data_IF_119314288639
#
_entry.id   IF_119314288639
#
_cell.length_a   1.000
_cell.length_b   1.000
_cell.length_c   1.000
_cell.angle_alpha   90.00
_cell.angle_beta   90.00
_cell.angle_gamma   90.00
#
_symmetry.space_group_name_H-M   'P 1'
#
loop_
_entity.id
_entity.type
_entity.pdbx_description
1 polymer ?
#
# COMPACT_ATOMS: atom_id res chain seq x y z
N UNK A 1 -3.45 -1.76 -28.02
CA UNK A 1 -3.84 -1.47 -26.39
C UNK A 1 -3.01 -2.65 -25.59
N UNK A 2 -2.85 -2.91 -24.25
CA UNK A 2 -2.78 -3.71 -23.34
C UNK A 2 -3.47 -4.79 -23.17
N UNK A 3 -2.97 -5.73 -22.71
CA UNK A 3 -3.93 -6.98 -22.38
C UNK A 3 -4.69 -6.39 -20.60
N UNK A 4 -3.49 -5.20 -20.18
CA UNK A 4 -4.24 -4.66 -18.94
C UNK A 4 -5.27 -3.77 -18.85
N UNK A 5 -5.19 -3.23 -19.94
CA UNK A 5 -5.87 -1.70 -20.11
C UNK A 5 -7.33 -2.53 -20.76
N UNK A 6 -7.42 -3.58 -21.57
CA UNK A 6 -8.64 -4.47 -21.69
C UNK A 6 -9.29 -4.68 -21.06
N UNK A 7 -8.65 -5.79 -20.29
CA UNK A 7 -8.99 -6.48 -19.10
C UNK A 7 -9.73 -5.45 -18.23
N UNK A 8 -9.32 -4.07 -17.64
CA UNK A 8 -9.98 -3.65 -16.74
C UNK A 8 -11.06 -2.62 -17.54
N UNK A 9 -10.47 -2.31 -18.68
CA UNK A 9 -12.18 -1.82 -19.13
C UNK A 9 -13.73 -2.72 -19.35
N UNK A 10 -12.96 -4.21 -20.12
CA UNK A 10 -14.00 -5.19 -19.81
C UNK A 10 -14.58 -5.27 -18.58
N UNK A 11 -13.90 -5.30 -17.11
CA UNK A 11 -14.17 -5.33 -16.14
C UNK A 11 -15.20 -3.89 -15.61
N UNK A 12 -14.69 -3.21 -15.66
CA UNK A 12 -15.32 -2.20 -15.19
C UNK A 12 -16.98 -1.99 -16.12
N UNK A 13 -17.10 -2.18 -17.45
CA UNK A 13 -18.00 -2.20 -18.13
C UNK A 13 -18.76 -3.29 -18.08
N UNK A 14 -18.29 -4.50 -17.43
CA UNK A 14 -19.29 -5.58 -17.18
C UNK A 14 -19.82 -5.14 -15.35
N UNK A 15 -19.40 -4.11 -15.02
CA UNK A 15 -20.05 -4.03 -13.22
C UNK A 15 -20.10 -1.77 -13.63
N UNK A 16 -20.47 -1.30 -14.55
CA UNK A 16 -20.63 -0.06 -14.82
C UNK A 16 -21.83 0.36 -13.86
N UNK A 17 -22.55 -0.62 -13.76
CA UNK A 17 -24.36 -0.18 -13.05
C UNK A 17 -23.97 -0.99 -11.68
N UNK A 18 -22.91 -1.19 -10.91
CA UNK A 18 -22.50 -0.99 -9.37
C UNK A 18 -22.07 0.26 -9.10
N UNK A 19 -21.33 1.35 -10.26
CA UNK A 19 -20.45 1.98 -9.81
C UNK A 19 -20.85 3.04 -8.69
N UNK A 20 -22.56 3.68 -8.93
CA UNK A 20 -23.06 4.52 -8.27
C UNK A 20 -22.93 4.04 -6.63
N UNK A 21 -23.51 2.42 -6.38
CA UNK A 21 -23.08 2.24 -4.73
C UNK A 21 -21.64 1.54 -4.20
N UNK A 22 -20.85 1.73 -5.83
CA UNK A 22 -19.42 1.84 -4.93
C UNK A 22 -19.15 2.90 -4.74
N UNK A 23 -19.66 3.91 -5.14
CA UNK A 23 -19.09 5.40 -4.63
C UNK A 23 -19.19 5.72 -3.47
N UNK A 24 -20.58 5.36 -2.93
CA UNK A 24 -21.32 5.75 -1.68
C UNK A 24 -20.28 4.70 -1.11
N UNK A 25 -20.43 3.36 -0.92
CA UNK A 25 -19.99 2.74 0.00
C UNK A 25 -18.22 3.22 0.05
N UNK A 26 -17.61 3.48 -1.14
CA UNK A 26 -16.05 4.47 -0.65
C UNK A 26 -16.21 5.76 -0.02
N UNK A 27 -17.50 6.21 0.07
CA UNK A 27 -17.62 7.55 0.81
C UNK A 27 -18.15 7.42 2.46
N UNK A 28 -18.40 6.44 2.59
CA UNK A 28 -18.92 5.79 3.65
C UNK A 28 -17.28 5.19 4.61
N UNK A 29 -16.71 4.16 3.62
CA UNK A 29 -15.43 4.35 4.40
C UNK A 29 -14.66 5.20 4.85
N UNK A 30 -14.26 6.43 3.63
CA UNK A 30 -13.61 7.72 3.83
C UNK A 30 -14.39 8.44 5.52
N UNK A 31 -15.18 7.93 5.45
CA UNK A 31 -16.05 9.54 6.64
C UNK A 31 -15.50 8.54 7.69
N UNK A 32 -16.43 7.47 7.80
CA UNK A 32 -16.08 6.29 9.33
C UNK A 32 -14.63 6.20 9.40
N UNK A 33 -13.16 6.07 8.82
CA UNK A 33 -11.94 5.97 8.73
C UNK A 33 -11.14 6.75 10.20
N UNK A 34 -11.58 7.91 10.34
CA UNK A 34 -10.75 8.35 11.26
C UNK A 34 -11.70 8.24 13.23
N UNK A 35 -12.99 7.70 12.91
CA UNK A 35 -13.86 7.49 14.19
C UNK A 35 -13.65 6.14 14.23
N UNK A 36 -12.63 4.90 13.68
CA UNK A 36 -12.87 4.00 13.51
C UNK A 36 -11.45 3.72 14.31
N UNK A 37 -10.41 4.59 14.59
CA UNK A 37 -9.46 4.74 15.01
C UNK A 37 -9.83 5.13 16.69
N UNK A 38 -10.72 6.23 17.08
CA UNK A 38 -11.21 6.68 18.28
C UNK A 38 -12.24 5.12 19.20
N UNK A 39 -12.58 4.73 18.09
CA UNK A 39 -13.79 4.05 18.66
C UNK A 39 -12.96 2.82 19.22
N UNK A 40 -11.71 2.34 18.44
CA UNK A 40 -10.76 1.39 19.01
C UNK A 40 -9.51 2.07 19.55
N UNK A 41 -9.26 2.57 19.95
CA UNK A 41 -8.08 3.15 20.84
C UNK A 41 -6.87 2.88 20.28
N UNK A 42 -6.87 3.47 18.84
CA UNK A 42 -5.73 2.88 18.08
C UNK A 42 -5.49 4.42 17.71
N UNK A 43 -3.67 4.64 18.26
CA UNK A 43 -3.25 6.02 17.49
C UNK A 43 -2.92 5.55 16.29
N UNK A 44 -1.90 4.57 16.49
CA UNK A 44 -1.46 4.01 14.92
C UNK A 44 -1.55 2.72 14.80
N UNK A 45 -1.81 2.70 13.01
CA UNK A 45 -2.12 1.03 12.40
C UNK A 45 -0.95 0.38 11.88
N UNK A 46 -0.39 -0.53 12.31
CA UNK A 46 1.00 -1.39 11.75
C UNK A 46 0.47 -2.07 10.44
N UNK A 47 0.42 -2.00 9.52
CA UNK A 47 0.59 -3.13 8.50
C UNK A 47 1.69 -3.61 7.64
N UNK A 48 2.04 -4.48 6.55
CA UNK A 48 2.96 -4.54 5.61
C UNK A 48 2.58 -3.17 4.85
N UNK A 49 3.50 -3.16 3.95
CA UNK A 49 3.33 -2.14 3.21
C UNK A 49 2.72 -3.15 1.16
N UNK A 50 3.39 -3.78 1.42
CA UNK A 50 2.69 -5.04 0.10
C UNK A 50 2.19 -6.06 0.61
N UNK A 51 2.18 -7.21 -0.15
CA UNK A 51 1.76 -8.48 -0.11
C UNK A 51 3.04 -9.56 -0.06
N UNK A 52 4.02 -8.95 -0.44
CA UNK A 52 5.05 -9.49 -0.85
C UNK A 52 6.71 -8.71 -0.92
N UNK A 53 7.55 -9.30 -0.50
CA UNK A 53 8.68 -8.32 -1.04
C UNK A 53 9.12 -8.24 -2.31
N UNK A 54 9.58 -7.57 -3.21
CA UNK A 54 9.87 -6.81 -4.60
C UNK A 54 9.92 -8.31 -5.56
N UNK A 55 9.25 -7.95 -6.28
CA UNK A 55 8.57 -8.94 -7.12
C UNK A 55 9.76 -9.04 -8.03
N UNK A 56 10.42 -10.14 -8.80
CA UNK A 56 11.43 -10.53 -9.93
C UNK A 56 10.86 -9.96 -11.31
N UNK A 57 11.95 -8.95 -11.91
CA UNK A 57 11.55 -8.20 -13.48
C UNK A 57 10.97 -9.27 -14.19
N UNK A 58 9.40 -8.50 -14.77
CA UNK A 58 8.50 -9.69 -16.25
C UNK A 58 7.32 -9.80 -14.81
N UNK A 59 7.59 -10.34 -13.91
CA UNK A 59 5.94 -10.97 -13.27
C UNK A 59 4.96 -10.13 -13.09
N UNK A 60 5.01 -9.04 -13.30
CA UNK A 60 4.25 -7.96 -13.57
C UNK A 60 4.35 -7.57 -14.58
N UNK A 61 4.88 -7.38 -15.49
CA UNK A 61 5.08 -6.91 -17.37
C UNK A 61 3.82 -6.63 -17.75
N UNK A 62 3.42 -5.80 -18.58
CA UNK A 62 2.18 -5.15 -18.97
C UNK A 62 1.76 -6.83 -20.29
N UNK A 63 2.70 -7.77 -20.54
CA UNK A 63 2.33 -8.50 -21.26
C UNK A 63 1.87 -9.84 -20.84
N UNK A 64 1.56 -9.86 -19.94
CA UNK A 64 1.25 -10.91 -18.46
C UNK A 64 -0.03 -11.22 -19.08
N UNK A 65 -0.63 -12.18 -19.29
CA UNK A 65 -2.47 -12.32 -18.66
C UNK A 65 -3.04 -11.39 -18.13
N UNK A 66 -4.47 -11.03 -18.55
CA UNK A 66 -4.68 -10.08 -17.32
C UNK A 66 -5.10 -10.62 -15.99
N UNK A 67 -6.28 -11.74 -15.96
CA UNK A 67 -6.09 -12.37 -15.28
C UNK A 67 -4.86 -12.76 -13.78
N UNK A 68 -4.10 -13.43 -14.54
CA UNK A 68 -2.78 -13.86 -13.28
C UNK A 68 -1.97 -12.41 -13.15
N UNK A 69 -2.14 -11.08 -14.05
CA UNK A 69 -1.46 -10.41 -13.82
C UNK A 69 -2.47 -9.05 -12.45
N UNK A 70 -3.78 -9.70 -12.61
CA UNK A 70 -4.80 -8.98 -11.94
C UNK A 70 -4.63 -9.23 -10.21
N UNK A 71 -4.31 -10.65 -10.42
CA UNK A 71 -4.43 -11.49 -9.44
C UNK A 71 -3.12 -10.47 -8.12
N UNK A 72 -1.49 -10.85 -9.30
CA UNK A 72 -0.36 -10.42 -8.35
C UNK A 72 -0.57 -9.11 -8.28
N UNK A 73 -0.88 -7.85 -8.46
CA UNK A 73 -0.84 -6.54 -8.42
C UNK A 73 -2.11 -6.58 -7.17
N UNK A 74 -3.27 -7.09 -6.97
CA UNK A 74 -4.47 -6.74 -6.24
C UNK A 74 -3.43 -7.74 -4.83
N UNK A 75 -2.78 -8.38 -5.08
CA UNK A 75 -2.25 -9.21 -3.71
C UNK A 75 -0.89 -8.36 -3.26
N UNK A 76 -0.07 -8.02 -4.18
CA UNK A 76 1.05 -6.78 -3.85
C UNK A 76 0.30 -5.94 -3.44
N UNK A 77 -0.40 -5.20 -3.80
CA UNK A 77 -0.96 -3.69 -3.12
C UNK A 77 -2.17 -3.83 -2.34
N UNK A 78 -2.67 -5.32 -1.65
CA UNK A 78 -3.48 -5.33 -0.67
C UNK A 78 -3.46 -3.74 0.72
N UNK A 79 -2.72 -3.38 0.77
CA UNK A 79 -2.78 -2.77 1.65
C UNK A 79 -2.63 -1.27 2.03
N UNK A 80 -2.43 -0.74 1.00
CA UNK A 80 -2.13 0.49 0.50
C UNK A 80 -3.68 1.17 -0.30
N UNK A 81 -4.22 0.45 -0.72
CA UNK A 81 -5.40 0.84 -1.13
C UNK A 81 -6.74 1.39 -0.30
N UNK A 82 -6.73 1.02 0.85
CA UNK A 82 -7.56 1.39 1.77
C UNK A 82 -6.96 2.93 2.29
N UNK A 83 -5.61 3.11 2.62
CA UNK A 83 -5.40 4.13 2.78
C UNK A 83 -5.55 5.48 1.83
N UNK A 84 -5.37 4.72 0.80
CA UNK A 84 -5.50 6.24 -0.25
C UNK A 84 -7.00 6.27 -1.07
N UNK A 85 -7.92 5.83 -0.10
CA UNK A 85 -9.32 5.86 -0.45
C UNK A 85 -9.79 6.92 0.68
N UNK A 86 -9.13 6.72 2.02
CA UNK A 86 -9.52 7.23 3.24
C UNK A 86 -8.94 8.53 3.44
N UNK A 87 -8.30 8.76 2.38
CA UNK A 87 -7.29 9.79 2.55
C UNK A 87 -6.06 9.96 3.88
N UNK A 88 -5.97 9.13 4.40
CA UNK A 88 -5.25 8.74 5.76
C UNK A 88 -3.50 9.16 5.63
N UNK A 89 -3.11 9.74 6.59
CA UNK A 89 -1.71 10.39 6.94
C UNK A 89 -0.74 8.58 6.84
N UNK A 90 -0.07 8.07 5.61
CA UNK A 90 0.76 7.11 5.69
C UNK A 90 2.17 6.95 5.68
N UNK A 91 2.98 6.32 5.99
CA UNK A 91 4.47 6.47 6.18
C UNK A 91 4.80 4.98 6.06
N UNK A 92 5.67 4.62 5.34
CA UNK A 92 6.79 3.05 5.42
C UNK A 92 7.92 3.39 5.41
N UNK A 93 8.49 2.40 6.38
CA UNK A 93 9.60 2.45 6.89
C UNK A 93 10.34 1.06 6.88
N UNK A 94 11.78 0.88 6.47
CA UNK A 94 12.31 -0.47 5.97
C UNK A 94 12.61 -1.12 7.36
N UNK A 95 11.83 -1.64 8.14
CA UNK A 95 12.49 -2.27 9.40
C UNK A 95 13.06 -3.51 9.29
N UNK A 96 12.95 -4.05 8.16
CA UNK A 96 13.36 -5.61 7.93
C UNK A 96 13.46 -6.15 6.47
N UNK A 97 14.48 -7.10 6.81
CA UNK A 97 15.36 -7.96 5.32
C UNK A 97 14.89 -9.26 5.31
N UNK A 98 14.51 -9.53 3.93
CA UNK A 98 14.30 -10.76 3.70
C UNK A 98 15.42 -11.61 4.01
N UNK A 99 15.44 -13.03 3.95
CA UNK A 99 16.95 -14.09 4.07
C UNK A 99 17.57 -13.94 2.60
N UNK A 100 17.33 -12.89 1.54
CA UNK A 100 18.06 -12.79 0.23
C UNK A 100 18.38 -11.25 0.38
N UNK A 101 18.28 -10.39 1.65
CA UNK A 101 18.22 -9.19 1.17
C UNK A 101 17.65 -8.16 1.18
N UNK A 102 16.72 -8.57 0.67
CA UNK A 102 15.42 -7.48 0.08
C UNK A 102 14.61 -6.36 1.40
N UNK A 103 14.30 -5.38 1.16
CA UNK A 103 13.84 -4.64 2.03
C UNK A 103 12.49 -4.97 2.36
N UNK A 104 12.10 -5.01 3.51
CA UNK A 104 10.30 -5.14 3.46
C UNK A 104 10.08 -3.80 4.32
N UNK A 105 9.25 -2.80 4.07
CA UNK A 105 8.74 -2.16 4.54
C UNK A 105 7.41 -2.49 5.52
N UNK A 106 7.30 -1.66 6.86
CA UNK A 106 6.74 -1.49 7.61
C UNK A 106 5.77 0.08 7.18
N UNK A 107 4.09 -0.22 7.09
CA UNK A 107 3.30 0.68 6.70
C UNK A 107 2.85 1.21 8.51
N UNK A 108 2.68 2.28 8.85
CA UNK A 108 2.42 2.96 9.59
C UNK A 108 1.41 3.83 9.04
N UNK A 109 -0.20 4.02 9.66
CA UNK A 109 -0.69 4.64 9.41
C UNK A 109 -1.49 5.04 10.20
N UNK A 110 -2.14 6.47 10.27
CA UNK A 110 -2.82 7.44 11.28
C UNK A 110 -4.00 8.16 10.67
N UNK A 111 -4.90 8.67 11.00
CA UNK A 111 -5.92 9.49 10.81
C UNK A 111 -5.35 10.69 9.97
N UNK A 112 -6.26 10.94 9.34
CA UNK A 112 -5.95 12.46 8.42
C UNK A 112 -5.58 13.39 9.07
N UNK A 113 -4.37 13.56 8.30
CA UNK A 113 -3.58 14.84 9.18
C UNK A 113 -2.33 14.97 10.11
N UNK A 114 -2.53 13.18 10.63
CA UNK A 114 -1.32 12.85 11.74
C UNK A 114 -0.05 12.82 11.29
N UNK A 115 0.16 13.49 10.00
CA UNK A 115 1.75 13.58 9.50
C UNK A 115 2.63 13.36 10.45
N UNK A 116 2.53 14.92 11.57
CA UNK A 116 3.37 15.15 12.31
C UNK A 116 3.91 14.27 13.05
N UNK A 117 2.75 13.09 13.87
CA UNK A 117 2.51 12.34 14.63
C UNK A 117 4.06 10.89 13.95
N UNK A 118 3.21 10.43 12.91
CA UNK A 118 4.15 10.05 11.82
C UNK A 118 5.39 9.61 11.72
N UNK A 119 5.75 11.04 11.39
CA UNK A 119 7.44 11.75 11.81
C UNK A 119 7.36 11.51 12.83
N UNK A 120 7.41 11.92 13.84
CA UNK A 120 7.48 11.93 15.30
C UNK A 120 8.17 10.15 15.59
N UNK A 121 7.28 9.36 14.85
CA UNK A 121 7.37 7.83 15.18
C UNK A 121 8.41 7.30 14.63
N UNK A 122 8.12 8.42 13.04
CA UNK A 122 9.49 7.76 11.96
C UNK A 122 11.08 7.90 12.80
N UNK A 123 11.13 9.19 13.43
CA UNK A 123 12.58 9.76 14.08
C UNK A 123 13.02 8.68 15.06
N UNK A 124 12.02 7.91 16.27
CA UNK A 124 12.22 7.29 17.40
C UNK A 124 12.62 5.60 16.33
N UNK A 125 12.01 5.20 15.15
CA UNK A 125 12.31 3.82 15.07
C UNK A 125 13.41 3.97 13.97
N UNK A 126 13.88 5.12 13.76
CA UNK A 126 15.13 5.04 13.11
C UNK A 126 16.48 5.41 13.70
N UNK A 127 16.11 6.06 14.83
CA UNK A 127 17.22 5.57 15.92
C UNK A 127 17.05 4.78 16.82
N UNK A 128 16.26 4.08 17.07
CA UNK A 128 16.36 2.48 17.97
C UNK A 128 16.32 1.53 16.48
N UNK A 129 16.61 1.48 15.41
CA UNK A 129 16.87 0.46 14.29
C UNK A 129 17.52 1.18 12.70
N UNK A 130 18.59 1.76 12.59
CA UNK A 130 19.00 2.75 11.75
C UNK A 130 19.04 2.00 10.69
N UNK A 131 18.71 2.47 9.55
CA UNK A 131 18.80 1.96 8.25
C UNK A 131 19.33 2.52 6.89
N UNK A 132 19.87 4.00 7.29
CA UNK A 132 20.31 4.73 6.23
C UNK A 132 22.31 4.24 5.56
N UNK A 133 22.27 3.67 6.26
CA UNK A 133 23.95 2.30 6.17
C UNK A 133 23.52 1.18 5.49
N UNK A 134 22.28 0.81 5.28
CA UNK A 134 22.50 -0.37 4.16
C UNK A 134 21.57 0.35 2.64
N UNK A 135 22.84 0.29 2.06
CA UNK A 135 22.52 0.25 1.01
C UNK A 135 22.60 -0.62 0.12
N UNK A 136 22.39 -0.92 -1.63
CA UNK A 136 21.90 -1.92 -2.53
C UNK A 136 23.80 -1.65 -2.58
N UNK A 137 24.08 -3.21 -3.26
CA UNK A 137 25.22 -3.55 -3.56
C UNK A 137 25.63 -2.57 -4.70
N UNK A 138 24.89 -2.21 -5.80
CA UNK A 138 24.65 -1.07 -7.01
C UNK A 138 24.52 -0.01 -6.50
N UNK A 139 25.47 1.16 -6.33
CA UNK A 139 24.74 2.37 -6.17
C UNK A 139 25.27 3.19 -7.20
N UNK A 140 24.27 4.08 -7.85
CA UNK A 140 25.01 5.25 -9.01
C UNK A 140 26.01 6.24 -8.16
N UNK A 141 27.24 5.95 -8.80
CA UNK A 141 28.33 7.17 -8.38
C UNK A 141 27.95 8.73 -9.16
#
# INVERSE_FOLDING_TARGET
>A
MEPWTLGLTNMFMARKDEMDATVAWLKEFEAGYDSGFADQGIDVLLTPVTGSPAVKLGEQAPTVAYDTLYDRVVTFAAFTAPMNVAGAASMSVPLSWSPAGLPIGAMFSGKRGDDQLLFELALELEAARPWAGRLPGIVAT
#
